data_IF_227928193578
#
_entry.id   IF_227928193578
#
_cell.length_a   1.000
_cell.length_b   1.000
_cell.length_c   1.000
_cell.angle_alpha   90.00
_cell.angle_beta   90.00
_cell.angle_gamma   90.00
#
_symmetry.space_group_name_H-M   'P 1'
#
loop_
_entity.id
_entity.type
_entity.pdbx_description
1 polymer ?
#
# COMPACT_ATOMS: atom_id res chain seq x y z
N UNK A 1 7.44 -26.98 18.66
CA UNK A 1 6.48 -25.91 19.21
C UNK A 1 6.41 -24.32 18.54
N UNK A 2 7.67 -24.23 18.08
CA UNK A 2 8.21 -22.51 17.56
C UNK A 2 7.83 -23.04 15.88
N UNK A 3 8.14 -24.13 15.07
CA UNK A 3 8.75 -24.03 14.17
C UNK A 3 6.69 -24.54 13.48
N UNK A 4 5.64 -25.07 14.18
CA UNK A 4 4.44 -25.31 13.81
C UNK A 4 3.59 -23.63 13.76
N UNK A 5 3.79 -23.09 14.64
CA UNK A 5 3.22 -21.91 15.08
C UNK A 5 3.95 -21.15 13.90
N UNK A 6 5.31 -20.90 13.16
CA UNK A 6 5.41 -20.17 12.25
C UNK A 6 5.30 -20.67 10.97
N UNK A 7 4.94 -21.79 10.87
CA UNK A 7 3.85 -21.93 9.17
C UNK A 7 2.77 -21.49 9.44
N UNK A 8 1.81 -21.82 10.47
CA UNK A 8 0.28 -21.35 10.73
C UNK A 8 0.24 -19.78 10.27
N UNK A 9 1.14 -18.89 11.10
CA UNK A 9 1.67 -17.19 11.06
C UNK A 9 1.71 -17.56 9.58
N UNK A 10 2.93 -17.78 8.82
CA UNK A 10 2.88 -17.46 7.55
C UNK A 10 1.89 -17.93 6.54
N UNK A 11 1.11 -18.90 7.05
CA UNK A 11 -0.45 -19.39 6.10
C UNK A 11 -0.97 -18.05 6.23
N UNK A 12 -1.31 -17.77 7.73
CA UNK A 12 -2.47 -16.86 7.71
C UNK A 12 -1.88 -15.19 7.25
N UNK A 13 -0.73 -14.95 6.97
CA UNK A 13 -0.13 -13.87 6.42
C UNK A 13 -0.22 -13.99 4.43
N UNK A 14 0.11 -15.26 3.92
CA UNK A 14 -0.19 -15.85 2.79
C UNK A 14 -1.38 -15.34 2.30
N UNK A 15 -2.65 -15.83 2.87
CA UNK A 15 -4.02 -15.53 2.63
C UNK A 15 -4.19 -14.46 2.72
N UNK A 16 -4.02 -13.83 3.30
CA UNK A 16 -4.18 -12.18 3.77
C UNK A 16 -3.66 -11.09 2.62
N UNK A 17 -2.73 -11.76 2.13
CA UNK A 17 -1.73 -10.89 1.08
C UNK A 17 -2.73 -11.36 -0.27
N UNK A 18 -2.83 -12.41 -0.44
CA UNK A 18 -3.96 -13.31 -1.49
C UNK A 18 -5.10 -11.95 -1.47
N UNK A 19 -5.78 -12.11 -0.34
CA UNK A 19 -7.10 -11.05 -0.21
C UNK A 19 -6.51 -9.61 -0.19
N UNK A 20 -6.32 -9.01 0.17
CA UNK A 20 -5.74 -7.52 0.09
C UNK A 20 -5.61 -7.56 -1.83
N UNK A 21 -4.84 -8.53 -2.57
CA UNK A 21 -4.85 -8.35 -3.96
C UNK A 21 -5.50 -8.43 -4.30
N UNK A 22 -6.73 -8.99 -4.33
CA UNK A 22 -7.72 -9.76 -5.00
C UNK A 22 -8.57 -8.20 -4.86
N UNK A 23 -8.59 -7.46 -3.35
CA UNK A 23 -9.18 -6.43 -3.29
C UNK A 23 -8.83 -4.99 -3.85
N UNK A 24 -7.16 -5.08 -4.49
CA UNK A 24 -6.92 -4.32 -5.03
C UNK A 24 -7.25 -4.26 -6.68
N UNK A 25 -7.51 -5.59 -6.92
CA UNK A 25 -7.48 -5.83 -8.64
C UNK A 25 -8.89 -5.77 -8.55
N UNK A 26 -9.69 -5.34 -7.92
CA UNK A 26 -10.95 -5.51 -7.92
C UNK A 26 -12.00 -3.86 -7.93
N UNK A 27 -10.99 -2.78 -7.04
CA UNK A 27 -10.98 -1.50 -7.57
C UNK A 27 -10.24 -0.93 -8.80
N UNK A 28 -9.25 -1.81 -9.73
CA UNK A 28 -9.10 -1.54 -10.82
C UNK A 28 -10.64 -1.13 -12.13
N UNK A 29 -10.73 -0.21 -12.81
CA UNK A 29 -11.40 -0.05 -13.85
C UNK A 29 -11.09 -0.56 -15.16
N UNK A 30 -11.42 -1.73 -15.43
CA UNK A 30 -11.20 -2.46 -17.36
C UNK A 30 -11.28 -0.86 -18.28
N UNK A 31 -10.26 -0.93 -19.12
CA UNK A 31 -9.95 0.26 -20.17
C UNK A 31 -10.33 -0.38 -21.41
N UNK A 32 -10.87 0.12 -22.18
CA UNK A 32 -10.54 -0.37 -24.01
C UNK A 32 -10.33 1.06 -24.50
N UNK A 33 -9.68 1.88 -24.10
CA UNK A 33 -8.96 3.21 -24.68
C UNK A 33 -7.56 3.06 -24.02
N UNK A 34 -6.56 3.30 -24.47
CA UNK A 34 -5.15 3.49 -23.89
C UNK A 34 -5.28 4.60 -22.66
N UNK A 35 -5.01 4.53 -21.35
CA UNK A 35 -4.52 4.54 -20.48
C UNK A 35 -3.34 4.77 -19.80
N UNK A 36 -3.15 5.58 -18.90
CA UNK A 36 -1.48 5.26 -18.21
C UNK A 36 -1.94 5.00 -16.17
N UNK A 37 -1.22 4.44 -16.09
CA UNK A 37 -0.74 3.61 -14.60
C UNK A 37 0.50 4.12 -13.75
N UNK A 38 0.38 4.93 -12.90
CA UNK A 38 1.87 4.76 -11.93
C UNK A 38 1.77 3.70 -11.04
N UNK A 39 2.70 3.17 -10.88
CA UNK A 39 3.02 2.02 -9.71
C UNK A 39 4.18 2.54 -8.59
N UNK A 40 3.93 3.35 -7.78
CA UNK A 40 4.43 4.12 -6.74
C UNK A 40 4.89 2.81 -5.88
N UNK A 41 6.61 2.30 -5.69
CA UNK A 41 7.26 1.13 -5.56
C UNK A 41 7.30 -0.16 -5.90
N UNK A 42 7.08 0.21 -7.25
CA UNK A 42 6.61 -0.91 -8.55
C UNK A 42 7.67 -1.93 -8.34
N UNK A 43 8.75 -2.28 -7.41
CA UNK A 43 9.47 -3.27 -7.11
C UNK A 43 10.42 -3.67 -8.41
N UNK A 44 10.24 -5.17 -8.84
CA UNK A 44 10.65 -5.78 -10.05
C UNK A 44 9.93 -5.87 -11.29
N UNK A 45 8.71 -5.04 -11.11
CA UNK A 45 7.26 -5.16 -12.28
C UNK A 45 6.34 -6.08 -12.17
N UNK A 46 6.86 -7.04 -11.52
CA UNK A 46 5.69 -8.29 -11.68
C UNK A 46 4.37 -8.03 -11.08
N UNK A 47 4.23 -7.28 -9.93
CA UNK A 47 2.91 -6.87 -9.68
C UNK A 47 2.27 -5.95 -10.36
N UNK A 48 3.12 -4.80 -11.01
CA UNK A 48 2.67 -4.16 -12.05
C UNK A 48 2.32 -4.33 -13.48
N UNK A 49 2.88 -5.44 -13.94
CA UNK A 49 2.04 -6.51 -15.07
C UNK A 49 0.80 -7.01 -14.71
N UNK A 50 0.70 -7.29 -13.09
CA UNK A 50 -0.80 -7.91 -12.93
C UNK A 50 -1.95 -7.24 -12.98
N UNK A 51 -1.82 -5.80 -12.35
CA UNK A 51 -2.25 -4.31 -12.30
C UNK A 51 -2.62 -4.10 -13.88
N UNK A 52 -1.75 -4.34 -14.68
CA UNK A 52 -1.81 -3.55 -16.37
C UNK A 52 -3.13 -4.92 -17.14
N UNK A 53 -3.12 -6.54 -16.69
CA UNK A 53 -3.44 -7.54 -17.48
C UNK A 53 -5.20 -6.92 -16.44
N UNK A 54 -5.29 -6.76 -15.20
CA UNK A 54 -6.71 -6.79 -15.03
C UNK A 54 -7.24 -5.28 -15.66
N UNK A 55 -6.95 -4.20 -16.07
CA UNK A 55 -6.77 -2.97 -16.95
C UNK A 55 -7.32 -2.98 -17.95
N UNK A 56 -6.18 -3.83 -18.93
CA UNK A 56 -6.30 -4.04 -20.44
C UNK A 56 -5.26 -2.90 -20.97
N UNK A 57 -6.05 -2.29 -22.03
CA UNK A 57 -5.24 -0.81 -22.85
C UNK A 57 -4.76 0.13 -21.86
N UNK A 58 -3.56 -0.15 -21.04
CA UNK A 58 -2.45 0.28 -20.31
C UNK A 58 -1.14 0.95 -20.63
N UNK A 59 -0.57 1.93 -20.27
CA UNK A 59 1.12 1.78 -20.34
C UNK A 59 1.19 2.11 -18.86
N UNK A 60 2.21 1.46 -18.28
CA UNK A 60 2.60 0.93 -17.03
C UNK A 60 4.18 1.78 -16.81
N UNK A 61 3.68 2.46 -16.00
CA UNK A 61 4.98 3.16 -15.31
C UNK A 61 5.31 2.81 -13.81
N UNK A 62 6.45 3.18 -13.14
CA UNK A 62 6.85 3.19 -11.48
C UNK A 62 7.30 4.00 -11.35
N UNK A 63 7.77 4.03 -10.11
CA UNK A 63 8.87 4.57 -9.01
C UNK A 63 9.45 3.75 -8.34
N UNK A 64 10.79 3.70 -8.34
CA UNK A 64 11.65 2.43 -7.49
C UNK A 64 13.05 3.02 -7.14
N UNK A 65 13.09 3.44 -6.16
CA UNK A 65 14.53 3.57 -5.22
C UNK A 65 15.73 2.46 -5.46
N UNK A 66 14.94 1.16 -5.31
CA UNK A 66 16.48 0.27 -5.99
C UNK A 66 17.12 -0.09 -6.65
N UNK A 67 17.87 0.59 -7.45
CA UNK A 67 18.32 0.25 -8.66
C UNK A 67 17.77 -0.89 -9.12
N UNK A 68 18.68 -1.77 -8.78
CA UNK A 68 18.73 -3.35 -9.03
C UNK A 68 17.23 -3.96 -9.42
N UNK A 69 16.04 -3.63 -8.90
CA UNK A 69 14.54 -3.95 -8.94
C UNK A 69 14.09 -2.84 -10.12
N UNK A 70 14.08 -1.52 -9.70
CA UNK A 70 13.94 -0.80 -11.07
C UNK A 70 14.26 -1.26 -12.28
N UNK A 71 15.88 -2.01 -12.58
CA UNK A 71 16.24 -2.79 -14.19
C UNK A 71 15.23 -3.90 -14.24
N UNK A 72 14.74 -4.66 -13.28
CA UNK A 72 14.44 -5.77 -13.32
C UNK A 72 12.98 -5.51 -14.02
N UNK A 73 12.07 -4.32 -13.31
CA UNK A 73 11.22 -3.87 -13.96
C UNK A 73 10.88 -3.24 -15.46
N UNK A 74 12.35 -2.33 -15.68
CA UNK A 74 12.62 -2.07 -16.95
C UNK A 74 12.21 -3.06 -18.09
N UNK A 75 13.47 -3.85 -17.25
CA UNK A 75 13.26 -5.58 -18.73
C UNK A 75 12.42 -6.41 -19.22
N UNK A 76 11.17 -6.01 -17.88
CA UNK A 76 9.46 -6.55 -17.98
C UNK A 76 8.36 -5.43 -18.66
N UNK A 77 9.22 -4.51 -19.32
CA UNK A 77 8.11 -3.18 -19.86
C UNK A 77 7.50 -2.02 -19.14
N UNK A 78 7.88 -2.17 -17.84
CA UNK A 78 7.44 -1.36 -17.07
C UNK A 78 8.60 -0.13 -17.51
N UNK A 79 7.89 1.04 -17.33
CA UNK A 79 8.76 2.47 -17.37
C UNK A 79 9.08 2.97 -16.25
N UNK A 80 9.87 2.64 -15.76
CA UNK A 80 10.68 2.65 -13.98
C UNK A 80 11.35 3.52 -14.43
N UNK A 81 11.18 4.93 -13.41
CA UNK A 81 12.28 6.27 -13.35
C UNK A 81 12.51 5.60 -11.87
N UNK A 82 13.95 5.76 -11.60
CA UNK A 82 14.40 6.19 -10.32
C UNK A 82 13.71 7.67 -9.87
N UNK A 83 13.33 7.07 -8.20
CA UNK A 83 12.95 7.95 -7.46
C UNK A 83 12.46 7.78 -5.98
N UNK A 84 12.86 8.56 -4.92
CA UNK A 84 12.09 8.54 -3.74
C UNK A 84 11.06 9.31 -3.53
N UNK A 85 10.04 8.45 -2.95
CA UNK A 85 8.41 8.52 -3.01
C UNK A 85 8.30 9.70 -1.74
N UNK A 86 9.56 10.37 -1.41
CA UNK A 86 9.38 10.84 -0.08
C UNK A 86 9.95 12.77 -0.72
N UNK A 87 10.26 12.57 -1.87
CA UNK A 87 10.66 13.50 -3.03
C UNK A 87 9.35 14.10 -3.79
N UNK A 88 9.82 15.13 -4.37
CA UNK A 88 8.60 15.19 -5.90
C UNK A 88 8.49 13.79 -6.63
N UNK A 89 8.16 13.60 -7.44
CA UNK A 89 7.48 12.56 -8.07
C UNK A 89 8.62 12.98 -9.82
N UNK A 90 9.39 12.02 -10.47
CA UNK A 90 10.06 12.33 -11.74
C UNK A 90 8.57 12.56 -12.79
N UNK A 91 7.22 13.11 -12.29
CA UNK A 91 6.56 13.05 -13.75
C UNK A 91 6.00 14.54 -13.95
N UNK A 92 4.74 14.85 -15.09
CA UNK A 92 4.76 16.01 -14.87
C UNK A 92 2.60 15.73 -14.15
N UNK A 93 2.49 17.26 -14.23
CA UNK A 93 0.95 17.45 -13.59
C UNK A 93 0.45 16.42 -14.40
N UNK A 94 -1.00 15.88 -13.83
CA UNK A 94 -2.59 15.29 -14.64
C UNK A 94 -1.62 14.21 -15.75
N UNK A 95 -0.52 13.33 -15.46
CA UNK A 95 -0.10 12.42 -16.50
C UNK A 95 -0.98 10.94 -16.39
N UNK A 96 -1.57 10.80 -15.10
CA UNK A 96 -1.98 9.59 -14.76
C UNK A 96 -3.28 9.47 -14.64
N UNK A 97 -4.65 7.99 -15.38
CA UNK A 97 -5.71 8.11 -15.18
C UNK A 97 -5.67 7.29 -14.03
N UNK A 98 -4.56 6.45 -13.03
CA UNK A 98 -4.81 5.78 -12.06
C UNK A 98 -3.13 5.74 -11.55
N UNK A 99 -3.16 5.86 -10.51
CA UNK A 99 -1.94 6.16 -9.59
C UNK A 99 -2.40 4.74 -8.71
N UNK A 100 -0.85 3.69 -8.77
CA UNK A 100 -0.94 2.67 -7.74
C UNK A 100 -0.25 2.90 -6.47
N UNK A 101 -0.50 2.26 -5.54
CA UNK A 101 0.98 2.43 -4.03
C UNK A 101 0.18 0.93 -3.02
N UNK A 102 1.38 -0.17 -3.18
CA UNK A 102 0.86 -1.23 -1.93
C UNK A 102 2.19 -1.58 -1.33
N UNK A 103 1.69 -1.45 -0.06
CA UNK A 103 2.75 -1.08 0.86
C UNK A 103 3.92 -0.29 1.27
N UNK A 104 3.43 0.82 0.58
CA UNK A 104 4.60 2.23 0.59
C UNK A 104 4.13 2.88 1.70
N UNK A 105 2.92 3.92 1.94
CA UNK A 105 3.15 4.55 3.24
C UNK A 105 3.36 4.61 4.56
N UNK A 106 3.36 3.51 4.94
CA UNK A 106 4.29 3.18 5.49
C UNK A 106 5.40 3.44 6.11
N UNK A 107 5.87 3.36 5.10
CA UNK A 107 7.29 3.37 4.85
C UNK A 107 8.11 4.97 4.76
N UNK A 108 6.99 5.55 4.76
CA UNK A 108 7.48 7.30 4.43
C UNK A 108 7.64 8.22 5.48
N UNK A 109 8.52 8.75 5.57
CA UNK A 109 8.92 9.85 6.64
C UNK A 109 7.53 11.19 6.11
N UNK A 110 7.39 11.80 4.88
CA UNK A 110 6.33 12.55 4.36
C UNK A 110 5.18 12.01 3.54
N UNK A 111 4.36 11.96 4.40
CA UNK A 111 3.19 10.96 3.84
C UNK A 111 2.13 12.84 2.84
N UNK A 112 2.63 13.44 3.76
CA UNK A 112 1.92 14.81 3.30
C UNK A 112 2.25 15.34 1.52
N UNK A 113 3.32 15.20 1.47
CA UNK A 113 4.15 15.12 -0.08
C UNK A 113 4.04 13.97 -1.06
N UNK A 114 3.95 13.12 -0.22
CA UNK A 114 3.34 11.62 -1.00
C UNK A 114 2.04 11.59 -1.83
N UNK A 115 0.93 12.18 -0.92
CA UNK A 115 -0.50 12.18 -0.95
C UNK A 115 -0.35 13.51 -2.05
N UNK A 116 0.15 14.88 -1.77
CA UNK A 116 -0.02 15.61 -2.55
C UNK A 116 0.65 15.37 -3.99
N UNK A 117 1.67 14.69 -4.26
CA UNK A 117 2.75 13.97 -5.32
C UNK A 117 1.39 13.53 -6.19
N UNK A 118 0.76 12.19 -5.34
CA UNK A 118 -0.63 11.42 -6.19
C UNK A 118 -1.26 12.34 -6.71
N UNK A 119 -2.08 13.40 -6.13
CA UNK A 119 -2.85 14.10 -6.48
C UNK A 119 -2.62 15.20 -7.48
N UNK A 120 -1.22 15.76 -7.73
CA UNK A 120 -0.64 16.34 -8.92
C UNK A 120 -0.23 15.72 -10.47
N UNK A 121 -0.19 14.42 -9.92
CA UNK A 121 0.24 13.21 -11.09
C UNK A 121 -1.19 12.80 -11.49
N UNK A 122 -2.23 12.81 -11.05
CA UNK A 122 -3.39 12.22 -11.01
C UNK A 122 -4.59 13.32 -12.20
N UNK A 123 -4.85 12.95 -13.56
CA UNK A 123 -5.99 13.47 -14.11
C UNK A 123 -7.06 14.01 -13.59
N UNK A 124 -7.47 15.02 -13.77
CA UNK A 124 -9.16 15.26 -13.02
C UNK A 124 -10.04 14.20 -13.10
N UNK A 125 -10.66 13.42 -12.50
CA UNK A 125 -11.31 12.69 -12.38
C UNK A 125 -10.72 11.02 -12.33
N UNK A 126 -9.52 11.07 -12.57
CA UNK A 126 -8.60 9.94 -12.15
C UNK A 126 -8.59 9.79 -10.94
N UNK A 127 -8.10 8.14 -10.43
CA UNK A 127 -8.18 7.60 -9.05
C UNK A 127 -7.25 7.14 -8.50
N UNK A 128 -6.53 6.99 -7.02
CA UNK A 128 -5.79 6.47 -6.99
C UNK A 128 -6.09 4.53 -6.25
N UNK A 129 -5.27 3.56 -5.97
CA UNK A 129 -5.87 2.27 -5.04
C UNK A 129 -4.41 2.70 -4.22
N UNK A 130 -4.96 2.82 -2.62
CA UNK A 130 -3.80 2.47 -2.26
C UNK A 130 -4.44 1.44 -0.64
N UNK A 131 -3.28 0.23 -0.11
CA UNK A 131 -2.87 -0.89 0.21
C UNK A 131 -1.83 -0.41 1.36
N UNK A 132 -2.27 -0.51 2.54
CA UNK A 132 -1.27 -0.50 3.96
C UNK A 132 -1.46 -1.53 4.71
N UNK A 133 -0.96 -1.48 6.05
CA UNK A 133 -1.53 -2.15 7.41
C UNK A 133 -1.80 -1.16 7.68
N UNK A 134 -2.68 -1.66 8.96
CA UNK A 134 -3.81 -1.29 9.75
C UNK A 134 -3.57 -1.27 11.12
N UNK A 135 -3.26 0.10 11.91
CA UNK A 135 -2.73 0.17 13.14
C UNK A 135 -4.07 -0.50 14.03
N UNK A 136 -4.92 -0.53 13.68
CA UNK A 136 -6.20 -0.38 14.40
C UNK A 136 -6.58 -2.16 14.02
N UNK A 137 -5.75 -3.02 13.82
CA UNK A 137 -6.19 -4.34 13.53
C UNK A 137 -5.97 -5.32 14.89
N UNK A 138 -6.90 -6.33 15.13
CA UNK A 138 -7.61 -6.71 16.18
C UNK A 138 -5.82 -7.57 16.70
N UNK A 139 -5.11 -7.81 15.96
CA UNK A 139 -3.30 -8.53 16.62
C UNK A 139 -2.55 -7.14 16.88
N UNK A 140 -2.66 -6.16 16.65
CA UNK A 140 -1.99 -4.63 17.11
C UNK A 140 -2.52 -4.62 18.03
N UNK A 141 -4.26 -4.13 18.38
CA UNK A 141 -4.84 -4.06 19.83
C UNK A 141 -4.38 -5.43 20.58
N UNK A 142 -4.26 -6.30 20.27
CA UNK A 142 -4.11 -7.47 21.39
C UNK A 142 -2.66 -7.07 21.87
N UNK A 143 -1.68 -6.49 20.61
CA UNK A 143 0.11 -6.42 21.25
C UNK A 143 -0.28 -5.63 22.59
N UNK A 144 -1.03 -4.67 22.14
CA UNK A 144 -0.94 -3.00 22.93
C UNK A 144 -1.46 -3.42 24.36
N UNK A 145 -2.33 -4.88 24.51
CA UNK A 145 -3.19 -4.66 25.54
C UNK A 145 -1.96 -4.90 26.82
N UNK A 146 -0.62 -6.02 26.19
CA UNK A 146 -0.07 -6.78 26.52
C UNK A 146 1.09 -5.70 26.72
N UNK A 147 1.16 -4.55 26.30
CA UNK A 147 2.18 -3.86 26.65
C UNK A 147 3.37 -4.35 25.48
N UNK A 148 3.45 -4.84 24.64
CA UNK A 148 4.22 -5.44 23.58
C UNK A 148 3.74 -4.20 22.17
N UNK A 149 4.96 -4.13 21.76
CA UNK A 149 4.98 -3.20 20.50
C UNK A 149 4.01 -3.92 19.38
N UNK A 150 3.27 -3.09 18.51
CA UNK A 150 2.41 -3.18 17.60
C UNK A 150 2.58 -4.39 16.59
N UNK A 151 2.49 -5.27 16.06
CA UNK A 151 3.22 -5.92 14.62
C UNK A 151 3.30 -5.15 13.36
N UNK A 152 2.81 -4.34 13.17
CA UNK A 152 2.52 -3.51 11.90
C UNK A 152 3.50 -2.46 12.73
N UNK A 153 4.67 -2.04 13.72
CA UNK A 153 5.24 -1.35 14.38
C UNK A 153 6.77 -1.96 14.95
N UNK A 154 6.92 -3.12 14.58
CA UNK A 154 8.27 -4.05 14.62
C UNK A 154 9.63 -3.67 14.39
N UNK A 155 9.51 -3.31 13.17
CA UNK A 155 10.61 -3.39 12.24
C UNK A 155 10.88 -1.05 12.15
N UNK A 156 10.70 -0.53 13.68
CA UNK A 156 11.26 0.62 13.41
C UNK A 156 12.98 0.80 13.92
N UNK A 157 13.95 -0.19 13.41
CA UNK A 157 15.03 -0.18 13.64
C UNK A 157 15.92 -0.85 12.58
N UNK A 158 16.98 -0.30 11.88
CA UNK A 158 17.84 -0.88 11.02
C UNK A 158 18.62 -2.00 11.35
N UNK A 159 18.75 -1.87 12.57
CA UNK A 159 19.63 -2.67 13.10
C UNK A 159 18.87 -4.27 13.77
N UNK A 160 17.70 -4.18 13.77
CA UNK A 160 16.88 -5.72 14.28
C UNK A 160 15.50 -5.43 14.14
N UNK A 161 15.09 -6.32 13.14
CA UNK A 161 13.37 -6.37 13.51
C UNK A 161 12.83 -7.10 14.50
N UNK A 162 11.60 -7.56 15.05
CA UNK A 162 10.72 -7.93 16.18
C UNK A 162 11.22 -7.23 17.31
N UNK A 163 11.31 -5.58 17.31
CA UNK A 163 11.48 -4.68 18.08
C UNK A 163 10.12 -4.94 19.23
N UNK A 164 10.27 -5.82 20.36
CA UNK A 164 8.96 -5.65 21.46
C UNK A 164 8.00 -6.25 21.56
N UNK A 165 7.97 -7.26 20.34
CA UNK A 165 6.90 -8.03 20.52
C UNK A 165 7.30 -9.37 20.18
N UNK A 166 7.06 -10.60 20.98
CA UNK A 166 7.70 -11.45 21.33
C UNK A 166 7.20 -12.67 20.29
N UNK A 167 5.77 -12.60 19.69
CA UNK A 167 5.07 -13.12 18.99
C UNK A 167 5.46 -12.69 17.14
N UNK A 168 5.89 -11.60 16.80
CA UNK A 168 6.61 -11.31 15.60
C UNK A 168 7.72 -11.44 14.96
N UNK A 169 7.37 -12.50 14.69
CA UNK A 169 8.40 -14.15 14.06
C UNK A 169 8.69 -13.90 12.70
N UNK A 170 8.35 -12.92 11.96
CA UNK A 170 8.15 -12.74 10.40
C UNK A 170 9.64 -12.48 9.64
N UNK A 171 10.46 -11.97 10.28
CA UNK A 171 11.83 -11.97 9.63
C UNK A 171 12.95 -12.21 10.33
N UNK A 172 13.75 -13.47 9.95
CA UNK A 172 14.91 -13.93 10.41
C UNK A 172 16.05 -13.44 9.70
N UNK A 173 15.48 -12.46 8.74
CA UNK A 173 16.82 -12.02 7.98
C UNK A 173 16.40 -10.64 7.95
N UNK A 174 17.39 -9.70 8.68
CA UNK A 174 17.65 -7.96 7.81
C UNK A 174 17.12 -8.06 6.11
N UNK A 175 16.19 -7.20 5.55
CA UNK A 175 16.93 -6.92 3.85
C UNK A 175 17.76 -6.54 3.61
N UNK A 176 18.31 -6.35 2.41
CA UNK A 176 19.40 -5.79 1.96
C UNK A 176 19.83 -4.31 2.13
N UNK A 177 18.53 -3.58 2.12
CA UNK A 177 18.28 -2.31 2.42
C UNK A 177 17.52 -1.77 3.70
N UNK A 178 17.61 -2.18 4.93
CA UNK A 178 16.98 -2.45 6.05
C UNK A 178 16.23 -1.04 6.20
N UNK A 179 16.40 0.48 6.08
CA UNK A 179 16.28 1.43 5.88
C UNK A 179 14.31 1.82 4.77
N UNK A 180 14.75 0.84 4.08
CA UNK A 180 13.29 0.86 2.93
C UNK A 180 12.13 -0.15 3.94
N UNK A 181 12.30 -0.38 4.72
CA UNK A 181 11.58 -1.29 5.54
C UNK A 181 10.90 -1.41 6.63
N UNK A 182 11.74 -0.14 7.20
CA UNK A 182 11.25 0.52 8.75
C UNK A 182 9.89 1.46 8.24
N UNK A 183 9.03 0.75 9.76
CA UNK A 183 7.71 1.22 9.29
C UNK A 183 7.98 2.85 9.57
N UNK A 184 7.56 3.90 9.43
CA UNK A 184 7.48 5.17 10.30
C UNK A 184 6.24 5.75 10.71
N UNK A 185 5.36 5.48 9.95
CA UNK A 185 4.19 5.84 10.20
C UNK A 185 3.04 5.10 9.80
N UNK A 186 2.25 3.74 10.94
CA UNK A 186 0.93 3.06 10.30
C UNK A 186 -0.73 3.77 10.61
N UNK A 187 -0.91 3.77 9.76
CA UNK A 187 -2.69 4.67 9.94
C UNK A 187 -3.44 3.42 10.59
N UNK A 188 -4.66 4.26 11.47
CA UNK A 188 -5.76 3.32 11.59
C UNK A 188 -7.12 3.31 10.61
N UNK A 189 -8.15 2.99 10.38
CA UNK A 189 -8.77 2.96 9.81
C UNK A 189 -9.67 4.05 9.03
N UNK A 190 -9.69 5.35 10.70
CA UNK A 190 -10.18 6.34 10.04
C UNK A 190 -9.03 7.51 10.01
N UNK A 191 -8.07 7.71 10.69
CA UNK A 191 -6.89 8.23 10.01
C UNK A 191 -6.47 7.78 8.73
N UNK A 192 -6.30 7.01 8.41
CA UNK A 192 -6.43 6.50 6.59
C UNK A 192 -7.18 7.51 5.57
N UNK A 193 -8.65 7.62 6.49
CA UNK A 193 -9.56 7.97 5.37
C UNK A 193 -9.35 9.64 5.46
N UNK A 194 -9.26 10.01 6.85
CA UNK A 194 -8.87 11.50 6.77
C UNK A 194 -7.90 12.14 6.47
N UNK A 195 -6.55 11.70 6.24
CA UNK A 195 -5.65 12.05 5.65
C UNK A 195 -5.82 12.44 4.04
N UNK A 196 -6.41 11.11 3.39
CA UNK A 196 -6.72 11.45 2.03
C UNK A 196 -7.63 12.54 1.78
N UNK A 197 -8.81 12.52 2.38
CA UNK A 197 -10.11 13.54 2.66
C UNK A 197 -9.51 15.29 2.75
N UNK A 198 -8.42 15.31 3.67
CA UNK A 198 -8.11 16.42 3.66
C UNK A 198 -7.40 17.33 2.72
N UNK A 199 -6.41 16.24 2.03
CA UNK A 199 -6.10 16.42 0.23
C UNK A 199 -7.00 16.52 -0.67
N UNK A 200 -8.15 16.67 -1.00
CA UNK A 200 -8.97 16.92 -1.13
C UNK A 200 -9.92 15.76 -2.06
N UNK A 201 -9.64 14.32 -1.76
CA UNK A 201 -9.67 13.04 -2.21
C UNK A 201 -11.07 12.78 -1.69
N UNK A 202 -11.95 12.29 -2.77
CA UNK A 202 -13.31 11.44 -2.92
C UNK A 202 -12.98 10.29 -2.16
N UNK A 203 -13.20 9.68 -1.11
CA UNK A 203 -13.25 8.41 -0.52
C UNK A 203 -13.97 7.86 -1.60
N UNK A 204 -13.92 6.62 -2.15
CA UNK A 204 -14.76 5.95 -3.11
C UNK A 204 -15.06 4.49 -2.46
N UNK A 205 -14.39 3.81 -1.91
CA UNK A 205 -14.33 2.79 -1.20
C UNK A 205 -13.16 2.00 -0.54
N UNK A 206 -13.58 1.41 0.71
CA UNK A 206 -12.72 1.38 1.49
C UNK A 206 -12.69 -0.41 1.89
N UNK A 207 -11.65 -1.64 1.67
CA UNK A 207 -11.99 -2.58 2.08
C UNK A 207 -10.86 -3.17 2.95
N UNK A 208 -11.33 -4.15 4.16
CA UNK A 208 -9.98 -5.15 4.67
C UNK A 208 -9.72 -5.91 4.54
N UNK A 209 -8.79 -6.45 4.69
CA UNK A 209 -7.90 -7.78 4.23
C UNK A 209 -7.12 -8.47 5.54
N UNK A 210 -7.45 -10.00 5.58
CA UNK A 210 -6.66 -10.35 7.03
C UNK A 210 -7.51 -10.30 8.34
N UNK A 211 -7.75 -11.18 9.47
CA UNK A 211 -8.58 -11.11 9.97
C UNK A 211 -7.58 -12.04 10.88
N UNK A 212 -6.63 -11.77 11.84
CA UNK A 212 -5.60 -12.32 12.95
C UNK A 212 -6.27 -12.13 14.05
N UNK A 213 -6.71 -12.98 14.88
CA UNK A 213 -6.46 -14.70 14.56
C UNK A 213 -7.87 -15.49 13.86
N UNK A 214 -8.67 -14.77 13.62
CA UNK A 214 -9.87 -14.97 13.04
C UNK A 214 -10.10 -15.04 11.56
N UNK A 215 -11.13 -15.86 11.42
CA UNK A 215 -11.41 -16.21 9.73
C UNK A 215 -11.33 -14.77 8.70
N UNK A 216 -10.31 -14.65 7.94
CA UNK A 216 -10.42 -13.76 7.19
C UNK A 216 -11.62 -12.81 6.60
N UNK A 217 -12.86 -13.60 6.74
CA UNK A 217 -13.91 -13.21 5.50
C UNK A 217 -14.76 -12.25 6.54
N UNK A 218 -14.72 -12.55 8.03
CA UNK A 218 -15.00 -11.52 9.04
C UNK A 218 -14.44 -10.00 8.45
N UNK A 219 -13.48 -9.78 7.75
CA UNK A 219 -12.63 -8.60 7.40
C UNK A 219 -13.32 -7.36 6.44
N UNK A 220 -14.35 -8.38 5.94
CA UNK A 220 -15.38 -8.12 4.94
C UNK A 220 -16.44 -6.81 5.80
N UNK A 221 -17.09 -7.89 7.16
CA UNK A 221 -18.11 -7.82 8.04
C UNK A 221 -17.11 -6.16 8.87
N UNK A 222 -16.00 -6.16 9.31
CA UNK A 222 -15.29 -5.25 10.43
C UNK A 222 -14.24 -5.10 9.83
N UNK A 223 -14.11 -4.05 8.36
CA UNK A 223 -12.76 -3.61 7.64
C UNK A 223 -11.96 -2.56 8.93
N UNK A 224 -12.34 -2.27 10.10
CA UNK A 224 -11.69 -1.16 10.62
C UNK A 224 -10.98 -1.87 11.63
N UNK A 225 -11.25 -3.26 11.86
CA UNK A 225 -9.89 -3.76 12.78
C UNK A 225 -8.82 -5.14 11.63
N UNK A 226 -9.59 -5.22 10.42
CA UNK A 226 -8.67 -6.34 9.51
C UNK A 226 -7.28 -5.69 9.33
N UNK A 227 -6.33 -6.27 8.79
CA UNK A 227 -5.19 -6.51 9.14
C UNK A 227 -4.93 -4.98 8.24
N UNK A 228 -4.97 -5.26 6.87
CA UNK A 228 -4.44 -4.79 6.04
C UNK A 228 -5.92 -3.73 5.33
N UNK A 229 -5.06 -2.29 4.76
CA UNK A 229 -6.95 -1.82 4.02
C UNK A 229 -6.56 -1.54 2.88
N UNK A 230 -7.08 -1.71 1.92
CA UNK A 230 -7.32 -1.03 0.60
C UNK A 230 -8.61 -0.25 0.27
N UNK A 231 -7.61 1.07 -0.16
CA UNK A 231 -8.61 2.28 -0.10
C UNK A 231 -8.62 2.56 -1.60
N UNK A 232 -9.85 3.07 -2.10
CA UNK A 232 -9.93 3.81 -3.86
C UNK A 232 -10.22 5.06 -3.38
N UNK A 233 -9.69 5.96 -3.89
CA UNK A 233 -9.67 7.51 -3.80
C UNK A 233 -9.77 8.02 -5.17
N UNK A 234 -10.36 9.00 -5.56
CA UNK A 234 -10.45 9.72 -6.78
C UNK A 234 -10.21 11.60 -6.49
N UNK A 235 -9.35 11.83 -7.12
CA UNK A 235 -9.46 13.29 -7.75
C UNK A 235 -10.51 13.83 -8.49
N UNK A 236 -11.20 14.88 -7.65
CA UNK A 236 -12.10 15.74 -7.96
C UNK A 236 -11.98 15.94 -9.58
N UNK A 237 -13.31 16.10 -10.42
CA UNK A 237 -13.14 16.36 -11.87
C UNK A 237 -12.82 18.05 -11.66
N UNK A 238 -12.82 18.46 -12.64
CA UNK A 238 -12.42 20.12 -12.99
C UNK A 238 -14.22 21.16 -12.88
N UNK A 239 -15.30 20.46 -12.65
CA UNK A 239 -16.68 20.51 -12.76
C UNK A 239 -17.25 20.28 -11.22
N UNK A 240 -16.39 20.96 -10.36
CA UNK A 240 -17.54 20.97 -9.06
C UNK A 240 -16.36 21.67 -7.60
N UNK A 241 -16.42 22.49 -8.09
CA UNK A 241 -15.59 23.61 -6.73
C UNK A 241 -17.00 23.88 -6.06
N UNK A 242 -17.58 23.06 -5.37
CA UNK A 242 -18.41 23.15 -4.38
C UNK A 242 -17.96 23.51 -2.68
N UNK A 243 -17.64 25.02 -2.51
CA UNK A 243 -17.54 25.20 -1.10
C UNK A 243 -18.07 24.74 -0.12
N UNK A 244 -17.32 24.13 1.22
CA UNK A 244 -17.95 23.83 2.02
C UNK A 244 -17.58 25.29 3.15
#
# INVERSE_FOLDING_TARGET
>A
MKGAMKRMFSRMRGRAVADYSRCILKCLEPSHREISLLDCGCDDGEWTLQLGARIGSVRLHGIEIVEKRRQAALRKGVIAEPGDLNEPFPFGDEQFEIVHANQVIEHLKDTDNFIKEIWRTLKPGGYAVICTENLGSWHNIFSLVFGWQPFSLTNVSGKRFQIGNPLAIHYEVAPSNPQSWQHNRVFAYRGLKEIFAVHGFVIEHIEGSGYYPLPNDLSKLDPRHAAFLTLKIRKAGSTGSQAV
#
